data_IF_151286569982
#
_entry.id   IF_151286569982
#
_cell.length_a   1.000
_cell.length_b   1.000
_cell.length_c   1.000
_cell.angle_alpha   90.00
_cell.angle_beta   90.00
_cell.angle_gamma   90.00
#
_symmetry.space_group_name_H-M   'P 1'
#
loop_
_entity.id
_entity.type
_entity.pdbx_description
1 polymer ?
#
# COMPACT_ATOMS: atom_id res chain seq x y z
N UNK A 1 -2.28 -14.73 -5.55
CA UNK A 1 -1.35 -14.71 -4.53
C UNK A 1 -1.62 -13.87 -3.21
N UNK A 2 -1.28 -14.43 -1.78
CA UNK A 2 -1.53 -13.39 -0.73
C UNK A 2 -0.40 -13.14 -0.31
N UNK A 3 0.98 -12.92 -0.79
CA UNK A 3 1.79 -12.68 -0.01
C UNK A 3 2.53 -12.28 -1.06
N UNK A 4 3.55 -10.41 -0.86
CA UNK A 4 4.33 -10.13 -2.54
C UNK A 4 5.28 -10.92 -2.89
N UNK A 5 5.81 -11.76 -2.46
CA UNK A 5 6.92 -12.14 -2.72
C UNK A 5 6.46 -13.01 -4.19
N UNK A 6 5.60 -14.24 -3.76
CA UNK A 6 4.51 -14.84 -4.97
C UNK A 6 4.36 -13.87 -5.83
N UNK A 7 3.19 -13.09 -5.70
CA UNK A 7 2.91 -11.68 -6.51
C UNK A 7 3.53 -10.65 -7.38
N UNK A 8 5.29 -10.66 -7.00
CA UNK A 8 6.39 -9.78 -7.12
C UNK A 8 6.92 -10.99 -8.82
N UNK A 9 6.67 -12.35 -8.46
CA UNK A 9 7.51 -12.99 -9.64
C UNK A 9 5.43 -13.32 -10.47
N UNK A 10 4.40 -13.74 -10.12
CA UNK A 10 3.31 -13.90 -10.88
C UNK A 10 2.92 -12.26 -11.97
N UNK A 11 3.28 -11.23 -11.14
CA UNK A 11 2.94 -10.00 -12.56
C UNK A 11 3.95 -9.58 -12.32
N UNK A 12 4.94 -10.14 -13.46
CA UNK A 12 6.17 -9.53 -14.14
C UNK A 12 6.67 -7.86 -14.42
N UNK A 13 4.89 -7.70 -15.32
CA UNK A 13 4.82 -6.58 -16.49
C UNK A 13 4.70 -5.48 -15.07
N UNK A 14 4.12 -5.79 -14.24
CA UNK A 14 3.67 -4.52 -13.07
C UNK A 14 4.55 -4.62 -11.70
N UNK A 15 5.48 -5.65 -11.94
CA UNK A 15 6.38 -6.01 -10.71
C UNK A 15 7.25 -3.91 -10.27
N UNK A 16 7.28 -3.32 -10.98
CA UNK A 16 7.60 -2.50 -10.60
C UNK A 16 7.37 -1.61 -9.75
N UNK A 17 5.85 -2.17 -9.83
CA UNK A 17 5.33 -0.91 -8.44
C UNK A 17 5.69 -1.26 -7.08
N UNK A 18 5.94 -2.35 -7.10
CA UNK A 18 7.07 -2.95 -5.57
C UNK A 18 8.75 -1.94 -5.33
N UNK A 19 9.16 -1.44 -6.53
CA UNK A 19 9.93 0.10 -6.18
C UNK A 19 9.23 1.00 -5.67
N UNK A 20 9.31 1.07 -4.57
CA UNK A 20 8.80 2.64 -3.47
C UNK A 20 9.63 4.06 -3.91
N UNK A 21 10.76 4.04 -4.87
CA UNK A 21 11.38 4.86 -5.39
C UNK A 21 10.48 5.44 -6.52
N UNK A 22 10.41 4.36 -7.73
CA UNK A 22 9.29 4.49 -8.72
C UNK A 22 7.84 5.14 -8.23
N UNK A 23 7.21 4.42 -7.19
CA UNK A 23 6.18 5.28 -6.72
C UNK A 23 6.04 6.46 -6.84
N UNK A 24 7.02 6.69 -5.98
CA UNK A 24 7.32 8.22 -5.48
C UNK A 24 7.48 9.17 -6.87
N UNK A 25 8.47 8.87 -7.42
CA UNK A 25 8.98 9.76 -8.30
C UNK A 25 7.59 9.47 -9.66
N UNK A 26 6.82 8.50 -9.50
CA UNK A 26 5.49 8.91 -11.00
C UNK A 26 4.48 9.66 -9.56
N UNK A 27 4.68 9.83 -8.77
CA UNK A 27 3.81 11.13 -8.32
C UNK A 27 4.57 12.54 -8.00
N UNK A 28 5.75 12.88 -9.40
CA UNK A 28 6.21 14.20 -8.71
C UNK A 28 6.74 14.58 -7.32
N UNK A 29 6.89 13.50 -6.46
CA UNK A 29 7.72 13.38 -5.09
C UNK A 29 8.78 13.55 -5.22
N UNK A 30 9.25 14.45 -3.87
CA UNK A 30 10.51 14.55 -3.90
C UNK A 30 11.31 13.55 -3.12
N UNK A 31 12.11 12.71 -3.69
CA UNK A 31 13.24 11.71 -2.84
C UNK A 31 14.31 11.00 -3.97
N UNK A 32 14.66 10.09 -3.46
CA UNK A 32 15.71 9.14 -4.04
C UNK A 32 16.63 8.73 -3.46
N UNK A 33 17.69 8.15 -3.72
CA UNK A 33 18.83 6.83 -2.83
C UNK A 33 19.24 7.89 -1.94
N UNK A 34 19.81 7.11 -1.13
CA UNK A 34 20.58 7.66 -0.12
C UNK A 34 22.39 8.00 -0.09
N UNK A 35 22.72 7.61 -1.87
CA UNK A 35 23.95 8.40 -2.25
C UNK A 35 23.64 9.71 -3.65
N UNK A 36 22.03 9.51 -4.05
CA UNK A 36 21.69 11.43 -4.72
C UNK A 36 21.56 12.07 -3.55
N UNK A 37 21.51 11.53 -2.24
CA UNK A 37 20.96 12.89 -1.33
C UNK A 37 22.63 13.63 -0.75
N UNK A 38 23.55 13.17 -1.13
CA UNK A 38 24.88 13.18 -0.46
C UNK A 38 24.99 14.39 -1.45
N UNK A 39 24.66 14.54 -2.45
CA UNK A 39 25.13 15.44 -4.08
C UNK A 39 24.45 16.52 -4.01
N UNK A 40 22.99 16.69 -3.17
CA UNK A 40 21.45 17.30 -3.10
C UNK A 40 21.48 17.95 -1.54
N UNK A 41 22.69 17.73 -0.48
CA UNK A 41 21.95 18.16 0.43
C UNK A 41 21.62 19.79 0.85
N UNK A 42 21.79 20.67 0.28
CA UNK A 42 21.38 21.81 0.13
C UNK A 42 19.75 22.13 -0.41
N UNK A 43 19.29 21.16 -0.75
CA UNK A 43 18.07 21.08 -1.64
C UNK A 43 16.96 20.40 -0.65
N UNK A 44 17.62 19.28 0.76
CA UNK A 44 16.52 18.62 1.06
C UNK A 44 16.12 19.48 2.52
N UNK A 45 14.76 19.50 2.58
CA UNK A 45 13.89 20.22 3.58
C UNK A 45 13.20 19.18 4.59
N UNK A 46 13.70 19.41 5.47
CA UNK A 46 13.43 18.29 6.56
C UNK A 46 11.90 19.07 7.23
N UNK A 47 11.31 17.87 8.07
CA UNK A 47 12.02 16.31 7.61
C UNK A 47 11.21 15.42 6.79
N UNK A 48 12.65 14.31 6.57
CA UNK A 48 12.01 13.65 5.19
C UNK A 48 11.82 12.04 6.07
N UNK A 49 12.03 10.88 4.97
CA UNK A 49 11.72 9.85 5.61
C UNK A 49 12.42 8.94 4.72
N UNK A 50 13.55 7.99 5.44
CA UNK A 50 14.05 6.97 5.03
C UNK A 50 13.31 5.12 5.09
N UNK A 51 12.99 4.49 4.25
CA UNK A 51 12.38 3.56 4.31
C UNK A 51 13.14 2.64 3.29
N UNK A 52 13.33 1.13 3.75
CA UNK A 52 13.19 0.15 2.64
C UNK A 52 13.24 0.31 1.49
N UNK A 53 13.83 0.39 0.65
CA UNK A 53 13.34 0.68 -1.42
C UNK A 53 12.35 -0.56 -1.92
N UNK A 54 12.50 -1.79 -1.50
CA UNK A 54 11.27 -2.31 -2.66
C UNK A 54 10.61 -3.48 -1.21
N UNK A 55 9.65 -2.95 -1.90
CA UNK A 55 7.93 -3.59 -0.85
C UNK A 55 7.78 -4.81 -0.56
N UNK A 56 8.40 -5.67 -1.53
CA UNK A 56 8.41 -7.34 -1.71
C UNK A 56 9.31 -8.15 -0.69
N UNK A 57 10.39 -7.04 -0.45
CA UNK A 57 11.75 -7.32 0.53
C UNK A 57 11.66 -6.79 1.64
N UNK A 58 10.54 -5.93 2.31
CA UNK A 58 9.91 -5.37 3.90
C UNK A 58 9.46 -5.46 4.80
N UNK A 59 8.43 -5.62 5.47
CA UNK A 59 7.82 -5.77 6.32
C UNK A 59 7.46 -5.03 7.52
N UNK A 60 6.42 -4.40 8.07
CA UNK A 60 5.57 -4.32 9.22
C UNK A 60 6.73 -3.06 9.93
N UNK A 61 6.90 -2.20 8.70
CA UNK A 61 7.68 -0.56 8.89
C UNK A 61 9.31 -0.91 9.54
N UNK A 62 9.82 -2.38 9.36
CA UNK A 62 10.97 -2.44 9.73
C UNK A 62 11.94 -1.51 9.18
N UNK A 63 13.34 -0.59 9.39
CA UNK A 63 14.33 0.00 8.48
C UNK A 63 13.56 1.16 8.52
N UNK A 64 12.55 1.79 8.86
CA UNK A 64 11.56 2.89 8.36
C UNK A 64 12.32 4.15 8.93
N UNK A 65 12.70 5.46 8.95
CA UNK A 65 13.01 6.51 10.20
C UNK A 65 12.56 7.57 9.44
N UNK A 66 11.85 8.68 10.52
CA UNK A 66 12.25 10.20 10.34
C UNK A 66 13.21 10.46 10.61
N UNK A 67 13.64 11.48 9.81
CA UNK A 67 14.88 12.58 9.86
C UNK A 67 14.81 13.92 10.10
N UNK A 68 14.68 14.16 11.42
CA UNK A 68 14.47 15.95 11.47
C UNK A 68 15.35 16.60 10.94
N UNK A 69 16.53 16.54 10.87
CA UNK A 69 17.79 16.88 10.39
C UNK A 69 18.92 16.19 9.72
N UNK A 70 20.30 17.05 9.43
CA UNK A 70 21.22 16.78 9.07
C UNK A 70 22.45 15.35 9.56
N UNK A 71 22.00 16.07 10.87
CA UNK A 71 23.18 14.91 12.24
C UNK A 71 22.11 13.69 11.73
N UNK A 72 20.69 13.45 12.43
CA UNK A 72 20.01 12.01 11.89
C UNK A 72 20.65 11.67 10.87
N UNK A 73 20.30 12.08 9.60
CA UNK A 73 20.53 11.29 8.42
C UNK A 73 22.06 11.25 7.85
N UNK A 74 23.20 11.59 8.65
CA UNK A 74 24.41 10.96 8.72
C UNK A 74 24.52 9.76 9.12
N UNK A 75 23.66 9.40 10.38
CA UNK A 75 23.74 8.20 11.30
C UNK A 75 23.24 6.63 10.16
N UNK A 76 22.77 6.88 9.18
CA UNK A 76 21.83 6.33 7.84
C UNK A 76 22.35 6.03 6.79
N UNK A 77 23.04 6.99 5.98
CA UNK A 77 23.82 6.98 4.89
C UNK A 77 24.85 5.86 4.91
N UNK A 78 25.32 4.78 5.78
CA UNK A 78 25.87 3.46 5.39
C UNK A 78 24.72 2.43 5.07
N UNK A 79 23.46 2.68 4.98
CA UNK A 79 22.37 1.32 4.79
C UNK A 79 22.10 1.65 2.69
N UNK A 80 22.08 0.36 2.77
CA UNK A 80 21.99 0.08 1.51
C UNK A 80 20.54 -0.75 0.99
N UNK A 81 20.36 -0.53 -0.30
CA UNK A 81 18.55 -0.79 -0.59
C UNK A 81 17.22 0.10 0.01
N UNK A 82 18.40 1.16 0.31
CA UNK A 82 16.69 2.00 1.19
C UNK A 82 16.66 3.45 0.02
N UNK A 83 15.46 4.09 0.54
CA UNK A 83 15.39 5.14 -0.55
C UNK A 83 15.34 6.46 1.17
N UNK A 84 14.84 7.72 0.24
CA UNK A 84 14.38 8.62 0.42
C UNK A 84 13.06 9.52 0.59
N UNK A 85 11.92 9.59 0.96
CA UNK A 85 11.22 10.98 0.08
C UNK A 85 10.95 12.34 1.15
N UNK A 86 10.43 13.04 0.74
CA UNK A 86 9.66 13.81 1.65
C UNK A 86 9.18 13.52 2.79
N UNK A 87 8.71 13.45 3.92
CA UNK A 87 7.76 13.38 5.21
C UNK A 87 6.33 13.19 4.78
N UNK A 88 5.30 12.45 4.72
CA UNK A 88 3.94 12.73 4.13
C UNK A 88 3.47 12.41 5.48
N UNK A 89 2.45 13.37 5.86
CA UNK A 89 1.52 13.66 7.13
C UNK A 89 0.04 13.17 6.75
N UNK A 90 -0.36 12.71 7.96
CA UNK A 90 -1.37 12.24 8.19
C UNK A 90 -1.93 10.25 8.87
N UNK A 91 -2.52 10.31 8.36
CA UNK A 91 -3.00 8.65 9.02
C UNK A 91 -2.77 8.19 7.84
N UNK A 92 -2.40 6.94 7.94
CA UNK A 92 -1.76 5.52 6.77
C UNK A 92 -3.55 4.99 6.72
N UNK A 93 -3.91 5.17 5.51
CA UNK A 93 -4.94 4.78 4.74
C UNK A 93 -4.58 3.51 3.64
N UNK A 94 -5.28 2.37 3.43
CA UNK A 94 -5.08 1.65 2.22
C UNK A 94 -6.27 1.33 1.24
N UNK A 95 -6.21 1.19 0.03
CA UNK A 95 -7.18 0.47 -0.13
C UNK A 95 -6.65 -0.36 -1.42
N UNK A 96 -7.45 -1.49 -0.97
CA UNK A 96 -7.39 -2.97 -2.26
C UNK A 96 -8.55 -2.22 -3.33
N UNK A 97 -7.97 -2.39 -4.66
CA UNK A 97 -8.29 -1.81 -6.04
C UNK A 97 -8.27 -3.55 -6.63
N UNK A 98 -9.47 -3.98 -7.27
CA UNK A 98 -10.10 -5.42 -7.34
C UNK A 98 -10.25 -4.71 -9.20
N UNK A 99 -9.10 -5.15 -10.21
CA UNK A 99 -9.04 -4.59 -11.08
C UNK A 99 -9.31 -5.63 -12.15
N UNK A 100 -9.74 -5.51 -13.37
CA UNK A 100 -9.95 -6.25 -14.59
C UNK A 100 -9.60 -5.37 -15.43
N UNK A 101 -8.94 -6.07 -16.72
CA UNK A 101 -8.01 -4.77 -17.67
C UNK A 101 -8.05 -3.93 -18.00
N UNK A 102 -7.60 -3.55 -16.55
CA UNK A 102 -6.82 -1.83 -16.16
C UNK A 102 -8.10 -1.38 -15.61
N UNK A 103 -9.04 -1.59 -15.41
CA UNK A 103 -10.25 -1.05 -15.08
C UNK A 103 -10.75 -1.62 -13.30
N UNK A 104 -10.79 -0.43 -12.71
CA UNK A 104 -11.34 -0.69 -11.52
C UNK A 104 -12.79 -0.70 -11.43
N UNK A 105 -12.97 -2.54 -10.86
CA UNK A 105 -14.19 -3.64 -10.88
C UNK A 105 -15.03 -3.16 -9.67
N UNK A 106 -14.03 -3.62 -8.55
CA UNK A 106 -14.45 -3.14 -6.95
C UNK A 106 -12.73 -1.98 -6.14
N UNK A 107 -13.31 -1.79 -4.58
CA UNK A 107 -12.79 -1.10 -4.23
C UNK A 107 -13.00 -1.67 -2.88
N UNK A 108 -12.19 -1.83 -1.83
CA UNK A 108 -11.78 -1.61 -0.31
C UNK A 108 -10.84 -0.66 0.61
N UNK A 109 -11.50 0.13 1.42
CA UNK A 109 -10.62 0.80 2.04
C UNK A 109 -10.72 0.51 3.72
N UNK A 110 -9.41 0.67 3.79
CA UNK A 110 -9.03 0.28 5.18
C UNK A 110 -8.24 1.75 6.03
N UNK A 111 -9.06 2.10 7.01
CA UNK A 111 -8.10 3.18 7.54
C UNK A 111 -7.31 2.70 9.24
N UNK A 112 -6.12 3.03 9.15
CA UNK A 112 -5.90 2.61 10.30
C UNK A 112 -5.93 3.56 10.98
N UNK A 113 -5.77 2.62 12.43
CA UNK A 113 -5.41 3.90 13.55
C UNK A 113 -4.18 4.97 13.74
N UNK A 114 -4.36 5.55 14.74
CA UNK A 114 -2.45 6.63 14.54
C UNK A 114 -1.91 5.93 15.41
N UNK A 115 -2.01 4.97 16.36
CA UNK A 115 -1.31 4.31 17.33
C UNK A 115 -0.61 3.23 16.54
N UNK A 116 0.22 3.39 15.27
CA UNK A 116 0.23 2.06 14.93
C UNK A 116 2.15 1.53 15.17
N UNK A 117 2.34 1.11 16.32
CA UNK A 117 3.78 0.48 16.79
C UNK A 117 4.44 -0.85 15.82
N UNK A 118 5.91 -0.56 16.02
CA UNK A 118 6.10 -1.72 14.82
C UNK A 118 5.43 -3.34 15.20
N UNK A 119 5.01 -3.24 16.58
CA UNK A 119 4.57 -5.17 16.81
C UNK A 119 3.09 -4.81 16.70
N UNK A 120 1.93 -3.77 16.54
CA UNK A 120 0.70 -4.08 16.51
C UNK A 120 0.42 -3.04 15.42
N UNK A 121 -0.52 -3.70 14.57
CA UNK A 121 -1.21 -3.16 13.29
C UNK A 121 -2.11 -2.91 14.09
N UNK A 122 -2.83 -1.99 15.06
CA UNK A 122 -3.96 -1.86 16.24
C UNK A 122 -5.06 -1.88 15.75
N UNK A 123 -5.78 -1.16 14.81
CA UNK A 123 -6.87 -1.23 14.32
C UNK A 123 -7.33 -0.84 12.81
N UNK A 124 -7.51 -2.02 11.86
CA UNK A 124 -8.28 -1.05 10.24
C UNK A 124 -9.79 -1.25 11.03
N UNK A 125 -10.20 -0.09 10.13
CA UNK A 125 -11.83 0.29 10.12
C UNK A 125 -11.88 0.19 8.85
N UNK A 126 -13.09 -1.19 8.24
CA UNK A 126 -13.54 -0.53 7.13
C UNK A 126 -14.84 -0.02 7.29
N UNK A 127 -15.44 0.38 6.14
CA UNK A 127 -16.60 0.80 6.07
C UNK A 127 -16.99 0.79 4.58
N UNK A 128 -18.49 0.51 3.69
CA UNK A 128 -18.20 0.90 2.33
C UNK A 128 -18.43 2.55 2.61
N UNK A 129 -18.62 3.35 3.27
CA UNK A 129 -18.34 4.54 2.79
C UNK A 129 -17.23 5.26 2.97
N UNK A 130 -16.16 4.46 3.67
CA UNK A 130 -14.52 4.84 3.10
C UNK A 130 -14.69 4.46 1.51
N UNK A 131 -13.74 5.57 0.91
CA UNK A 131 -12.97 5.51 -0.26
C UNK A 131 -11.93 6.02 -0.32
N UNK A 132 -10.98 6.12 -1.59
CA UNK A 132 -9.55 6.63 -1.52
C UNK A 132 -9.86 8.16 -2.20
N UNK A 133 -9.10 9.22 -1.79
CA UNK A 133 -9.10 10.01 -2.36
C UNK A 133 -9.32 10.06 -3.87
N UNK A 134 -9.61 10.28 -4.69
CA UNK A 134 -9.83 10.64 -6.28
C UNK A 134 -8.85 11.00 -7.04
N UNK A 135 -7.28 11.31 -6.83
CA UNK A 135 -6.09 11.10 -6.89
C UNK A 135 -5.29 9.85 -6.72
N UNK A 136 -5.82 9.26 -5.89
CA UNK A 136 -5.02 7.60 -5.56
C UNK A 136 -5.73 7.07 -6.92
N UNK A 137 -7.03 7.17 -7.14
CA UNK A 137 -7.90 6.54 -7.96
C UNK A 137 -7.47 6.49 -9.98
N UNK A 138 -6.89 7.64 -10.11
CA UNK A 138 -6.42 8.35 -11.13
C UNK A 138 -5.03 7.81 -10.78
N UNK A 139 -4.37 7.78 -9.96
CA UNK A 139 -2.39 7.16 -10.09
C UNK A 139 -2.54 5.47 -10.33
N UNK A 140 -4.04 4.61 -9.75
CA UNK A 140 -3.78 3.45 -10.00
C UNK A 140 -4.39 3.65 -11.93
N UNK A 141 -5.55 4.02 -12.20
CA UNK A 141 -5.72 4.13 -13.50
C UNK A 141 -4.60 4.53 -13.97
N UNK A 142 -4.03 5.20 -14.05
CA UNK A 142 -2.85 5.47 -15.06
C UNK A 142 -1.64 4.71 -15.47
N UNK A 143 -1.80 3.88 -14.18
CA UNK A 143 0.04 3.01 -14.14
C UNK A 143 -0.81 1.66 -13.93
N UNK A 144 -1.58 1.26 -13.70
CA UNK A 144 -2.22 -0.18 -13.86
C UNK A 144 -3.10 -0.72 -15.22
N UNK A 145 -2.21 -0.40 -16.03
CA UNK A 145 -3.41 -0.48 -17.37
C UNK A 145 -2.93 -1.96 -17.81
N UNK A 146 -4.42 -2.41 -18.47
CA UNK A 146 -4.51 -3.55 -18.52
C UNK A 146 -4.29 -4.82 -17.32
N UNK A 147 -3.90 -4.26 -16.30
CA UNK A 147 -3.80 -4.84 -14.86
C UNK A 147 -5.34 -5.90 -14.73
N UNK A 148 -4.89 -7.60 -14.42
CA UNK A 148 -5.83 -8.00 -13.74
C UNK A 148 -5.37 -9.09 -12.53
N UNK A 149 -6.23 -8.45 -11.41
CA UNK A 149 -5.87 -8.77 -9.96
C UNK A 149 -6.02 -7.68 -8.84
N UNK A 150 -5.27 -7.74 -7.84
CA UNK A 150 -5.70 -6.77 -6.81
C UNK A 150 -4.54 -5.55 -6.63
N UNK A 151 -5.02 -4.58 -6.74
CA UNK A 151 -3.72 -3.87 -6.46
C UNK A 151 -4.16 -2.76 -4.85
N UNK A 152 -2.92 -3.19 -3.95
CA UNK A 152 -3.21 -2.55 -3.05
C UNK A 152 -2.51 -1.50 -2.93
N UNK A 153 -2.77 -0.42 -2.64
CA UNK A 153 -2.13 0.77 -2.52
C UNK A 153 -2.00 1.42 -1.08
N UNK A 154 -1.06 1.49 -0.23
CA UNK A 154 -1.11 2.42 0.89
C UNK A 154 -0.44 3.93 0.57
N UNK A 155 -1.46 4.65 1.39
CA UNK A 155 -0.85 6.09 1.16
C UNK A 155 -1.24 6.88 2.73
N UNK A 156 -1.14 8.52 2.42
CA UNK A 156 -1.57 9.16 3.50
C UNK A 156 -2.23 10.33 2.76
N UNK A 157 -3.18 10.68 3.11
CA UNK A 157 -4.06 11.80 2.15
C UNK A 157 -3.66 11.29 0.87
N UNK A 158 -3.25 12.36 -0.29
CA UNK A 158 -3.31 12.00 -1.22
C UNK A 158 -1.63 11.81 -1.99
N UNK A 159 -0.75 10.95 -1.15
CA UNK A 159 0.72 11.28 -0.94
C UNK A 159 0.63 9.40 -1.07
N UNK A 160 0.52 7.84 -2.11
CA UNK A 160 0.84 6.91 -2.34
C UNK A 160 2.51 6.57 -1.44
N UNK A 161 2.88 5.70 -0.45
CA UNK A 161 3.97 5.27 -0.13
C UNK A 161 4.29 4.01 -0.17
N UNK A 162 3.46 3.02 -0.25
CA UNK A 162 3.23 1.71 -0.99
C UNK A 162 2.80 0.90 -2.06
N UNK A 163 3.18 0.38 -2.40
CA UNK A 163 1.74 -0.93 -3.68
C UNK A 163 2.50 -1.89 -3.97
N UNK A 164 0.95 -2.98 -4.06
CA UNK A 164 1.85 -4.42 -3.71
C UNK A 164 0.34 -4.75 -4.64
N UNK A 165 0.79 -5.64 -5.46
CA UNK A 165 -0.07 -7.24 -6.30
C UNK A 165 -0.71 -8.05 -5.37
N UNK A 166 -1.12 -7.91 -4.32
CA UNK A 166 -1.92 -8.69 -3.57
C UNK A 166 -3.08 -8.08 -2.22
N UNK A 167 -4.03 -9.09 -2.21
CA UNK A 167 -5.00 -7.96 -1.02
C UNK A 167 -4.38 -7.79 0.13
N UNK A 168 -5.22 -6.79 0.97
CA UNK A 168 -4.47 -6.49 2.44
C UNK A 168 -4.64 -7.88 3.16
N UNK A 169 -3.47 -7.73 4.29
CA UNK A 169 -3.26 -9.15 5.22
C UNK A 169 -4.34 -9.03 6.23
N UNK A 170 -4.93 -9.95 6.55
CA UNK A 170 -6.12 -10.27 7.62
C UNK A 170 -7.36 -11.26 7.76
N UNK A 171 -7.73 -11.78 6.13
CA UNK A 171 -8.84 -11.93 6.39
C UNK A 171 -10.12 -11.38 6.34
N UNK A 172 -9.85 -9.85 6.18
CA UNK A 172 -10.82 -8.80 6.47
C UNK A 172 -12.08 -9.00 5.49
N UNK A 173 -12.00 -9.52 4.29
CA UNK A 173 -13.10 -9.43 2.98
C UNK A 173 -13.62 -10.40 3.62
N UNK A 174 -13.77 -11.62 4.21
CA UNK A 174 -14.55 -12.63 4.51
C UNK A 174 -15.39 -12.19 5.83
N UNK A 175 -14.64 -11.56 6.80
CA UNK A 175 -15.13 -11.37 7.73
C UNK A 175 -16.42 -9.60 7.91
N UNK A 176 -16.06 -8.78 6.65
CA UNK A 176 -16.76 -7.51 6.71
C UNK A 176 -18.15 -8.20 5.93
N UNK A 177 -17.67 -8.51 4.96
CA UNK A 177 -19.06 -9.23 4.43
C UNK A 177 -19.87 -10.30 4.58
N UNK A 178 -19.54 -10.98 6.14
CA UNK A 178 -19.94 -12.09 6.73
C UNK A 178 -20.62 -13.44 5.37
N UNK A 179 -19.77 -13.25 4.57
CA UNK A 179 -20.23 -14.36 3.44
C UNK A 179 -18.90 -14.56 2.65
N UNK A 180 -18.90 -15.83 1.52
CA UNK A 180 -17.70 -15.84 0.93
C UNK A 180 -17.87 -15.15 -1.14
N UNK A 181 -19.35 -14.57 -1.10
CA UNK A 181 -19.35 -14.18 -2.38
C UNK A 181 -18.56 -13.32 -2.96
N UNK A 182 -17.46 -12.16 -1.67
CA UNK A 182 -16.64 -11.46 -2.77
C UNK A 182 -15.18 -12.41 -2.80
N UNK A 183 -14.68 -13.53 -2.12
CA UNK A 183 -13.81 -14.13 -2.10
C UNK A 183 -14.21 -14.91 -3.35
N UNK A 184 -15.09 -15.65 -3.89
CA UNK A 184 -15.21 -16.37 -4.84
C UNK A 184 -15.10 -15.27 -6.39
N UNK A 185 -16.15 -13.88 -6.07
CA UNK A 185 -15.76 -13.09 -7.03
C UNK A 185 -14.01 -12.33 -7.58
N UNK A 186 -13.13 -12.33 -6.52
CA UNK A 186 -11.79 -12.33 -6.62
C UNK A 186 -11.37 -13.05 -7.38
N UNK A 187 -11.73 -14.74 -7.05
CA UNK A 187 -11.18 -15.97 -7.76
C UNK A 187 -11.24 -15.59 -9.06
N UNK A 188 -12.70 -15.37 -9.06
CA UNK A 188 -12.90 -15.72 -10.63
C UNK A 188 -12.80 -14.19 -11.29
N UNK A 189 -11.87 -13.42 -10.84
CA UNK A 189 -10.95 -12.05 -11.67
C UNK A 189 -9.59 -12.79 -11.53
N UNK A 190 -8.92 -13.37 -10.89
CA UNK A 190 -7.43 -14.14 -10.95
C UNK A 190 -7.69 -15.02 -11.86
N UNK A 191 -8.81 -15.92 -12.36
CA UNK A 191 -8.79 -17.27 -12.59
C UNK A 191 -9.26 -17.20 -14.04
N UNK A 192 -10.87 -16.16 -14.38
CA UNK A 192 -11.48 -16.06 -15.30
C UNK A 192 -11.27 -14.71 -16.11
N UNK A 193 -10.55 -13.86 -15.47
CA UNK A 193 -10.51 -12.64 -15.98
C UNK A 193 -12.26 -11.70 -15.76
N UNK A 194 -12.91 -12.16 -14.76
CA UNK A 194 -13.88 -12.04 -15.05
C UNK A 194 -14.53 -10.99 -13.37
N UNK A 195 -15.36 -10.25 -13.74
CA UNK A 195 -15.64 -9.67 -12.49
C UNK A 195 -17.59 -9.87 -11.89
N UNK A 196 -18.04 -10.31 -11.67
CA UNK A 196 -19.35 -11.03 -11.64
C UNK A 196 -19.81 -9.79 -10.85
N UNK A 197 -20.72 -9.24 -11.41
CA UNK A 197 -21.76 -7.69 -10.82
C UNK A 197 -22.69 -8.75 -9.49
N UNK A 198 -22.21 -7.55 -8.54
CA UNK A 198 -23.01 -8.63 -7.81
C UNK A 198 -23.95 -7.24 -7.04
N UNK A 199 -25.36 -7.38 -6.81
CA UNK A 199 -25.94 -6.75 -6.22
C UNK A 199 -25.59 -5.71 -4.65
N UNK A 200 -25.63 -4.43 -4.71
CA UNK A 200 -25.13 -4.18 -3.59
C UNK A 200 -25.60 -4.64 -2.53
N UNK A 201 -26.82 -5.13 -2.12
CA UNK A 201 -27.22 -5.62 -1.14
C UNK A 201 -26.23 -6.88 -0.46
N UNK A 202 -25.43 -7.87 -1.41
CA UNK A 202 -24.67 -8.85 -1.48
C UNK A 202 -23.02 -8.44 -0.83
N UNK A 203 -22.73 -7.55 -1.19
CA UNK A 203 -21.51 -6.75 -0.95
C UNK A 203 -21.61 -5.73 0.58
N UNK A 204 -22.44 -5.51 0.95
CA UNK A 204 -22.82 -4.78 2.07
C UNK A 204 -21.99 -5.32 3.44
N UNK A 205 -20.67 -4.01 3.30
CA UNK A 205 -19.82 -4.20 4.23
C UNK A 205 -20.28 -3.60 5.82
N UNK A 206 -20.70 -4.43 6.58
CA UNK A 206 -20.87 -4.16 7.73
C UNK A 206 -19.78 -3.00 8.56
N UNK A 207 -19.35 -1.81 9.06
CA UNK A 207 -18.69 -1.14 9.83
C UNK A 207 -17.87 -2.42 10.49
N UNK A 208 -16.32 -2.40 10.70
CA UNK A 208 -15.82 -3.80 10.80
C UNK A 208 -14.29 -3.09 11.43
N UNK A 209 -13.98 -3.80 12.67
CA UNK A 209 -12.67 -3.31 13.03
C UNK A 209 -12.22 -4.54 13.09
N UNK A 210 -10.47 -4.41 12.85
CA UNK A 210 -9.82 -5.54 12.65
C UNK A 210 -8.65 -5.42 13.48
N UNK A 211 -8.00 -5.85 14.40
CA UNK A 211 -6.91 -5.63 15.25
C UNK A 211 -5.89 -7.23 15.40
N UNK A 212 -5.07 -7.10 15.25
CA UNK A 212 -4.04 -7.91 15.70
C UNK A 212 -3.19 -8.36 16.87
N UNK A 213 -3.67 -9.66 17.32
CA UNK A 213 -2.93 -9.28 18.93
C UNK A 213 -1.70 -10.19 18.55
N UNK A 214 -0.39 -9.85 19.07
CA UNK A 214 0.26 -10.88 18.96
C UNK A 214 0.19 -11.56 20.37
N UNK A 215 0.65 -12.86 20.82
CA UNK A 215 0.78 -13.20 21.30
C UNK A 215 1.92 -14.05 21.66
N UNK A 216 2.95 -13.70 22.94
CA UNK A 216 4.34 -13.80 22.86
C UNK A 216 3.95 -15.85 23.88
N UNK A 217 3.98 -16.78 22.85
CA UNK A 217 4.69 -17.94 23.79
C UNK A 217 6.10 -17.90 24.54
#
# INVERSE_FOLDING_TARGET
PLFDGPAYRQYTEYNYVYDKLWVSKSQNKKCGTLDEIMNEKDKIEYPIFIKPRYGHKSASSKGCYKIKNESELKKHLHKKKVMWSEFYEGNETMTDFIMVNGKIAHQITYIYTQSKTSFTDEYKYISPKNKPPKKIEEWVNKNMKNFTGICNVQYKKNSIIEVGLRPARGGAYLQSTNNDVLIKNINNVVEKNVWVFLEKDKLNFKPYYSFKCITRF
#
